data_IF_167063589510
#
_entry.id   IF_167063589510
#
_cell.length_a   1.000
_cell.length_b   1.000
_cell.length_c   1.000
_cell.angle_alpha   90.00
_cell.angle_beta   90.00
_cell.angle_gamma   90.00
#
_symmetry.space_group_name_H-M   'P 1'
#
loop_
_entity.id
_entity.type
_entity.pdbx_description
1 polymer ?
#
# COMPACT_ATOMS: atom_id res chain seq x y z
N UNK A 1 6.94 20.25 1.33
CA UNK A 1 5.23 19.93 1.34
C UNK A 1 5.32 19.90 2.63
N UNK A 2 3.82 20.57 3.37
CA UNK A 2 3.47 20.56 4.37
C UNK A 2 2.72 18.88 5.01
N UNK A 3 3.32 18.38 5.88
CA UNK A 3 2.51 17.41 6.76
C UNK A 3 1.48 17.73 6.91
N UNK A 4 0.05 16.74 6.72
CA UNK A 4 -0.94 16.44 7.35
C UNK A 4 -2.35 17.43 5.74
N UNK A 5 -1.62 17.79 4.97
CA UNK A 5 -2.09 18.79 3.84
C UNK A 5 -2.77 18.26 2.88
N UNK A 6 -2.70 16.76 2.61
CA UNK A 6 -3.17 16.18 1.43
C UNK A 6 -4.24 15.14 1.58
N UNK A 7 -5.53 15.14 0.80
CA UNK A 7 -6.27 14.60 0.83
C UNK A 7 -6.04 13.00 -0.02
N UNK A 8 -4.95 12.92 -0.51
CA UNK A 8 -4.38 11.49 -0.92
C UNK A 8 -3.26 11.61 -1.24
N UNK A 9 -2.35 10.77 -1.27
CA UNK A 9 -0.58 10.53 -1.44
C UNK A 9 -0.88 9.26 -2.15
N UNK A 10 -0.07 9.58 -3.48
CA UNK A 10 0.68 8.71 -4.58
C UNK A 10 1.66 8.62 -4.63
N UNK A 11 1.83 7.04 -4.27
CA UNK A 11 3.67 6.77 -3.97
C UNK A 11 3.30 5.64 -5.05
N UNK A 12 4.52 5.48 -5.89
CA UNK A 12 4.55 4.10 -6.84
C UNK A 12 6.40 3.96 -7.37
N UNK A 13 6.46 3.12 -6.74
CA UNK A 13 7.54 2.10 -6.85
C UNK A 13 8.87 3.13 -6.12
N UNK A 14 8.61 3.51 -4.91
CA UNK A 14 9.04 4.34 -3.99
C UNK A 14 9.51 3.33 -2.55
N UNK A 15 8.24 2.73 -2.04
CA UNK A 15 8.22 1.94 -0.43
C UNK A 15 9.41 1.30 -0.71
N UNK A 16 9.91 0.22 -1.68
CA UNK A 16 10.91 -0.62 -1.69
C UNK A 16 12.45 0.24 -1.46
N UNK A 17 12.29 1.62 -1.45
CA UNK A 17 13.90 2.13 -1.80
C UNK A 17 13.88 2.93 -0.34
N UNK A 18 12.85 2.40 0.53
CA UNK A 18 13.39 3.52 1.47
C UNK A 18 14.02 2.52 3.28
N UNK A 19 14.70 3.29 3.42
CA UNK A 19 15.69 2.96 4.37
C UNK A 19 15.34 2.44 6.07
N UNK A 20 14.13 2.88 6.09
CA UNK A 20 13.57 2.25 7.60
C UNK A 20 12.31 3.17 7.67
N UNK A 21 11.27 2.81 9.03
CA UNK A 21 10.34 3.88 9.36
C UNK A 21 10.01 5.14 9.52
N UNK A 22 11.42 5.93 9.23
CA UNK A 22 11.41 7.63 9.10
C UNK A 22 10.96 7.87 7.89
N UNK A 23 11.10 7.12 6.92
CA UNK A 23 11.11 7.51 5.47
C UNK A 23 9.67 7.18 5.43
N UNK A 24 8.95 6.16 5.74
CA UNK A 24 7.46 5.91 5.92
C UNK A 24 6.94 6.21 6.89
N UNK A 25 6.87 7.31 8.21
CA UNK A 25 6.31 8.37 8.28
C UNK A 25 6.49 9.48 7.80
N UNK A 26 7.59 9.97 7.19
CA UNK A 26 7.44 11.39 5.93
C UNK A 26 6.19 10.95 5.10
N UNK A 27 6.32 10.01 4.55
CA UNK A 27 5.21 9.70 3.52
C UNK A 27 3.64 9.83 3.77
N UNK A 28 3.62 8.98 4.72
CA UNK A 28 2.37 8.94 5.52
C UNK A 28 1.82 10.56 6.28
N UNK A 29 2.48 10.82 6.70
CA UNK A 29 2.38 11.87 7.29
C UNK A 29 2.24 13.55 6.24
N UNK A 30 2.74 13.30 5.16
CA UNK A 30 2.06 14.34 3.79
C UNK A 30 -0.12 14.08 4.25
N UNK A 31 -0.22 13.02 4.58
CA UNK A 31 -1.89 12.98 4.65
C UNK A 31 -2.68 13.54 5.67
N UNK A 32 -3.60 14.43 5.32
CA UNK A 32 -4.49 14.92 6.53
C UNK A 32 -5.25 13.44 7.41
N UNK A 33 -5.70 14.48 8.23
CA UNK A 33 -6.58 13.04 9.07
C UNK A 33 -7.24 12.25 8.70
N UNK A 34 -8.25 12.24 7.66
CA UNK A 34 -9.41 11.64 6.83
C UNK A 34 -8.62 11.13 5.14
N UNK A 35 -7.40 11.68 5.10
CA UNK A 35 -6.65 10.94 3.92
C UNK A 35 -6.84 9.84 3.60
N UNK A 36 -5.99 9.39 2.39
CA UNK A 36 -6.03 8.60 1.34
C UNK A 36 -4.44 8.06 1.05
N UNK A 37 -4.04 7.28 1.29
CA UNK A 37 -2.72 6.65 0.77
C UNK A 37 -3.06 5.17 -0.96
N UNK A 38 -2.55 5.75 -1.86
CA UNK A 38 -2.95 5.13 -3.16
C UNK A 38 -1.00 4.56 -3.08
N UNK A 39 -0.93 3.68 -3.16
CA UNK A 39 0.40 3.21 -2.77
C UNK A 39 0.67 1.74 -4.25
N UNK A 40 1.43 1.92 -4.89
CA UNK A 40 2.38 0.57 -5.58
C UNK A 40 3.24 0.67 -5.79
N UNK A 41 3.90 -1.02 -5.01
CA UNK A 41 5.45 -1.19 -4.74
C UNK A 41 5.25 -2.70 -4.63
N UNK A 42 6.45 -3.17 -5.07
CA UNK A 42 6.53 -5.30 -4.44
C UNK A 42 5.85 -5.35 -3.06
N UNK A 43 4.76 -6.36 -2.66
CA UNK A 43 4.62 -7.10 -1.49
C UNK A 43 4.94 -7.96 -2.02
N UNK A 44 5.58 -9.49 -0.77
CA UNK A 44 5.48 -10.06 -1.04
C UNK A 44 4.57 -11.31 0.39
N UNK A 45 4.59 -12.58 -0.27
CA UNK A 45 3.63 -13.46 1.20
C UNK A 45 5.12 -13.37 2.21
N UNK A 46 6.40 -13.58 1.91
CA UNK A 46 7.32 -14.39 2.59
C UNK A 46 8.80 -13.12 1.73
N UNK A 47 9.85 -13.33 2.50
CA UNK A 47 10.70 -13.14 1.80
C UNK A 47 11.55 -14.28 1.01
N UNK A 48 11.54 -13.85 -0.20
CA UNK A 48 11.85 -14.88 -0.95
C UNK A 48 13.01 -15.28 -0.76
N UNK A 49 13.66 -16.99 -0.67
CA UNK A 49 15.07 -17.21 -0.33
C UNK A 49 15.73 -17.21 -1.44
N UNK A 50 15.66 -16.29 -2.32
CA UNK A 50 16.72 -16.27 -3.96
C UNK A 50 17.78 -15.32 -3.64
N UNK A 51 18.76 -14.91 -2.97
CA UNK A 51 19.93 -13.86 -2.92
C UNK A 51 20.14 -13.59 -4.55
N UNK A 52 20.45 -14.04 -5.48
CA UNK A 52 20.47 -13.87 -7.19
C UNK A 52 18.94 -13.23 -7.52
N UNK A 53 18.05 -13.04 -6.46
CA UNK A 53 16.45 -12.11 -6.88
C UNK A 53 16.79 -11.02 -7.54
N UNK A 54 16.23 -10.23 -8.59
CA UNK A 54 17.03 -9.08 -9.00
C UNK A 54 16.32 -7.68 -8.60
N UNK A 55 14.92 -8.20 -7.07
CA UNK A 55 14.71 -7.41 -6.39
C UNK A 55 15.42 -6.86 -4.77
N UNK A 56 16.49 -7.91 -4.68
CA UNK A 56 17.35 -7.83 -3.31
C UNK A 56 19.00 -7.03 -4.29
N UNK A 57 18.74 -7.32 -5.69
CA UNK A 57 20.13 -6.59 -6.37
C UNK A 57 20.13 -5.47 -6.12
N UNK A 58 21.34 -4.40 -5.91
CA UNK A 58 21.76 -2.99 -5.40
C UNK A 58 20.35 -1.97 -6.47
N UNK A 59 19.35 -1.15 -5.43
CA UNK A 59 18.55 -0.50 -5.95
C UNK A 59 17.55 -0.50 -4.83
N UNK A 60 17.09 -1.48 -4.47
CA UNK A 60 16.30 -2.00 -3.80
C UNK A 60 16.80 -1.89 -2.24
N UNK A 61 16.33 -1.04 -1.25
CA UNK A 61 16.82 -1.05 0.29
C UNK A 61 15.85 -1.66 1.40
N UNK A 62 14.79 -2.17 0.73
CA UNK A 62 13.66 -2.89 1.81
C UNK A 62 12.39 -3.61 1.13
N UNK A 63 12.19 -4.87 1.48
CA UNK A 63 11.31 -5.68 0.78
C UNK A 63 9.86 -5.55 2.06
N UNK A 64 8.62 -5.76 1.66
CA UNK A 64 7.63 -5.64 1.71
C UNK A 64 6.76 -7.27 2.07
N UNK A 65 6.43 -7.21 2.62
CA UNK A 65 5.22 -8.54 3.13
C UNK A 65 4.19 -8.09 3.56
N UNK A 66 3.21 -8.97 3.01
CA UNK A 66 1.81 -8.84 3.78
C UNK A 66 1.86 -8.44 4.93
N UNK A 67 2.33 -9.26 5.75
CA UNK A 67 2.61 -8.96 7.10
C UNK A 67 3.13 -7.67 7.77
N UNK A 68 4.16 -7.20 6.97
CA UNK A 68 4.58 -5.76 7.78
C UNK A 68 3.99 -4.78 7.13
N UNK A 69 3.10 -4.98 5.89
CA UNK A 69 2.12 -3.74 5.62
C UNK A 69 0.58 -4.24 5.92
N UNK A 70 0.51 -5.03 7.03
CA UNK A 70 -0.71 -5.19 8.15
C UNK A 70 -0.60 -4.48 9.12
N UNK A 71 0.90 -4.78 9.82
CA UNK A 71 1.26 -3.79 10.92
C UNK A 71 1.59 -2.72 10.43
N UNK A 72 1.87 -1.77 9.30
CA UNK A 72 1.79 -0.60 8.97
C UNK A 72 0.59 -0.22 8.91
N UNK A 73 -0.35 -0.55 8.05
CA UNK A 73 -2.20 -0.23 8.00
C UNK A 73 -2.51 -0.05 9.62
N UNK A 74 -2.49 -1.27 10.47
CA UNK A 74 -3.24 -0.62 11.87
C UNK A 74 -2.13 0.30 12.47
N UNK A 75 -1.31 0.30 12.44
CA UNK A 75 -0.52 1.10 12.87
C UNK A 75 -0.51 2.18 12.99
N UNK A 76 -0.64 3.20 11.59
CA UNK A 76 -1.18 3.86 11.21
C UNK A 76 -2.70 4.88 11.12
N UNK A 77 -3.33 3.62 11.71
CA UNK A 77 -4.99 4.11 11.82
C UNK A 77 -5.63 4.13 10.56
N UNK A 78 -5.43 3.27 9.84
CA UNK A 78 -6.26 2.74 8.32
C UNK A 78 -7.49 1.89 8.79
N UNK A 79 -8.39 2.15 8.37
CA UNK A 79 -9.92 1.69 8.41
C UNK A 79 -10.32 0.97 7.24
N UNK A 80 -9.89 1.07 6.00
CA UNK A 80 -10.30 0.39 5.00
C UNK A 80 -9.12 0.48 4.14
N UNK A 81 -9.25 -0.67 3.25
CA UNK A 81 -8.12 -0.96 2.51
C UNK A 81 -9.09 -1.72 0.98
N UNK A 82 -8.32 -0.75 -0.17
CA UNK A 82 -8.76 -1.41 -1.02
C UNK A 82 -7.98 -2.08 -2.24
N UNK A 83 -7.81 -2.97 -3.33
CA UNK A 83 -6.88 -3.28 -3.92
C UNK A 83 -7.29 -3.31 -5.37
N UNK A 84 -6.99 -2.59 -6.94
CA UNK A 84 -7.28 -2.41 -8.08
C UNK A 84 -6.22 -3.93 -8.66
N UNK A 85 -6.90 -4.79 -9.29
CA UNK A 85 -6.22 -5.91 -9.89
C UNK A 85 -5.22 -5.24 -11.13
N UNK A 86 -5.62 -4.37 -11.79
CA UNK A 86 -5.33 -4.24 -12.76
C UNK A 86 -4.46 -2.94 -13.23
N UNK A 87 -4.30 -1.95 -12.15
CA UNK A 87 -3.83 -0.90 -11.61
C UNK A 87 -2.60 -1.11 -10.74
N UNK A 88 -2.77 -2.66 -10.39
CA UNK A 88 -1.76 -3.18 -9.20
C UNK A 88 -1.46 -2.23 -8.18
N UNK A 89 -2.36 -1.62 -7.29
CA UNK A 89 -2.70 -0.18 -6.42
C UNK A 89 -3.36 -0.62 -5.61
N UNK A 90 -2.68 -0.55 -4.07
CA UNK A 90 -3.22 -0.44 -3.15
C UNK A 90 -4.01 1.11 -2.68
N UNK A 91 -5.45 1.32 -1.71
CA UNK A 91 -6.04 2.65 -1.73
C UNK A 91 -6.10 2.10 -0.23
N UNK A 92 -5.46 2.89 0.60
CA UNK A 92 -5.47 2.72 2.31
C UNK A 92 -6.14 4.06 3.01
N UNK A 93 -7.44 3.97 3.08
CA UNK A 93 -8.63 4.67 3.66
C UNK A 93 -8.48 4.51 5.44
N UNK A 94 -7.82 6.59 5.78
CA UNK A 94 -8.20 6.53 7.08
C UNK A 94 -9.50 7.07 7.14
N UNK A 95 -10.84 7.70 6.21
CA UNK A 95 -11.76 8.03 6.28
C UNK A 95 -12.85 6.49 5.70
N UNK A 96 -13.32 6.04 6.81
CA UNK A 96 -14.74 4.59 6.57
C UNK A 96 -15.85 5.27 5.63
N UNK A 97 -15.93 6.61 5.64
CA UNK A 97 -16.94 7.30 4.39
C UNK A 97 -16.47 6.99 3.36
N UNK A 98 -15.05 7.66 2.68
CA UNK A 98 -14.25 7.44 1.40
C UNK A 98 -14.48 5.91 1.02
N UNK A 99 -14.02 5.05 1.85
CA UNK A 99 -13.53 4.25 1.82
C UNK A 99 -14.97 2.50 1.15
N UNK A 100 -16.52 3.24 1.97
CA UNK A 100 -17.69 2.41 1.62
C UNK A 100 -17.77 3.26 0.51
N UNK A 101 -18.09 4.55 -0.11
CA UNK A 101 -17.95 5.72 -1.23
C UNK A 101 -17.22 4.87 -2.06
N UNK A 102 -15.97 4.36 -2.03
CA UNK A 102 -14.81 3.48 -3.44
C UNK A 102 -16.04 2.62 -3.64
N UNK A 103 -16.25 1.57 -2.59
CA UNK A 103 -16.73 0.06 -2.84
C UNK A 103 -18.10 0.44 -3.21
N UNK A 104 -19.12 1.07 -3.45
CA UNK A 104 -20.30 1.31 -3.87
C UNK A 104 -20.07 1.73 -5.28
N UNK A 105 -19.08 2.59 -5.37
CA UNK A 105 -19.02 3.08 -6.75
C UNK A 105 -17.73 2.34 -7.36
N UNK A 106 -17.07 1.22 -7.17
CA UNK A 106 -16.24 0.48 -7.94
C UNK A 106 -16.83 -0.52 -9.04
N UNK A 107 -18.11 -0.89 -9.22
CA UNK A 107 -18.16 -1.17 -10.93
C UNK A 107 -18.50 0.06 -11.51
N UNK A 108 -18.49 1.15 -11.37
CA UNK A 108 -18.53 2.32 -12.48
C UNK A 108 -17.05 2.12 -12.83
N UNK A 109 -16.32 1.68 -12.03
CA UNK A 109 -14.92 2.34 -12.59
C UNK A 109 -14.10 0.53 -13.08
N UNK A 110 -13.67 0.79 -14.05
CA UNK A 110 -12.90 -0.88 -14.92
C UNK A 110 -12.08 -1.33 -14.47
N UNK A 111 -12.36 -2.64 -14.50
CA UNK A 111 -11.36 -3.41 -13.41
C UNK A 111 -11.73 -4.22 -12.36
N UNK A 112 -11.28 -4.93 -11.92
CA UNK A 112 -11.70 -6.06 -10.94
C UNK A 112 -10.65 -4.89 -9.48
N UNK A 113 -11.67 -4.88 -8.22
CA UNK A 113 -11.68 -4.86 -6.78
C UNK A 113 -11.57 -5.62 -5.71
N UNK A 114 -10.87 -5.71 -4.62
CA UNK A 114 -10.66 -6.59 -3.53
C UNK A 114 -11.13 -5.60 -2.33
N UNK A 115 -11.87 -5.34 -1.90
CA UNK A 115 -12.02 -4.83 -0.30
C UNK A 115 -11.73 -5.65 0.99
N UNK A 116 -11.23 -4.86 1.73
CA UNK A 116 -10.97 -5.20 3.06
C UNK A 116 -11.01 -4.41 4.62
N UNK A 117 -11.69 -4.65 5.88
CA UNK A 117 -11.38 -3.56 6.59
C UNK A 117 -9.64 -3.54 7.08
N UNK A 118 -9.21 -4.69 6.42
CA UNK A 118 -7.47 -5.23 7.19
C UNK A 118 -6.90 -4.60 5.59
N UNK A 119 -5.60 -4.86 6.05
CA UNK A 119 -4.77 -4.89 4.67
C UNK A 119 -5.32 -5.89 3.73
N UNK A 120 -5.18 -5.55 2.43
CA UNK A 120 -5.64 -6.57 1.38
C UNK A 120 -4.29 -7.13 1.10
N UNK A 121 -3.92 -8.71 1.52
CA UNK A 121 -3.11 -9.66 1.32
C UNK A 121 -3.50 -9.98 0.20
N UNK A 122 -2.81 -9.89 -1.10
CA UNK A 122 -3.53 -10.36 -2.17
C UNK A 122 -2.02 -11.15 -2.97
N UNK A 123 -1.18 -10.83 -2.34
CA UNK A 123 0.25 -11.10 -3.42
C UNK A 123 0.49 -12.82 -2.55
N UNK A 124 0.38 -13.81 -2.39
CA UNK A 124 0.18 -14.70 -1.50
C UNK A 124 1.29 -16.24 -2.59
N UNK A 125 1.31 -16.33 -3.51
CA UNK A 125 2.00 -16.90 -4.63
C UNK A 125 3.17 -16.88 -5.53
N UNK A 126 4.35 -17.68 -5.88
CA UNK A 126 5.22 -17.32 -6.61
C UNK A 126 5.07 -17.65 -7.92
N UNK A 127 5.48 -17.15 -9.39
CA UNK A 127 6.25 -15.81 -8.84
C UNK A 127 5.56 -14.78 -8.77
N UNK A 128 5.58 -13.71 -7.25
CA UNK A 128 4.92 -12.69 -7.19
C UNK A 128 5.19 -11.52 -8.30
N UNK A 129 3.91 -11.53 -8.52
CA UNK A 129 3.59 -10.25 -10.07
C UNK A 129 3.76 -8.68 -9.80
#
# INVERSE_FOLDING_TARGET
MLPGDFDAVVSCSVFEHLLGRRDVDEIIGLLEEKGTLCMHTLVCEEVPQDPNWFYLLGGHCTLWTNASMGLLFQQYGFVGCAYHIEARMWFFFKDRRRFELLKERSPLIPGEWVFSDQFVDYWKQKPYR
#
